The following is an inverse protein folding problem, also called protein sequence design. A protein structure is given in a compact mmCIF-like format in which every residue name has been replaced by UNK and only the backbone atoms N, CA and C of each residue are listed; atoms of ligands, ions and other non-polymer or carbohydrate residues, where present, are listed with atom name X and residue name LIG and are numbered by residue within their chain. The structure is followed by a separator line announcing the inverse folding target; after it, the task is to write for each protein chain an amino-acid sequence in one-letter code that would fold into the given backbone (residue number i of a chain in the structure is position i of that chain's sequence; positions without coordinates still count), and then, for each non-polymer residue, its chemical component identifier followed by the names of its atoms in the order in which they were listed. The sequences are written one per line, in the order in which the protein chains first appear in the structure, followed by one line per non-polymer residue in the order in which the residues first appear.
data_IF_575508673794
#
_entry.id   IF_575508673794
#
_cell.length_a   1.000
_cell.length_b   1.000
_cell.length_c   1.000
_cell.angle_alpha   90.00
_cell.angle_beta   90.00
_cell.angle_gamma   90.00
#
_symmetry.space_group_name_H-M   'P 1'
#
loop_
_entity.id
_entity.type
_entity.pdbx_description
1 polymer ?
#
# COMPACT_ATOMS: atom_id res chain seq x y z
N UNK A 1 -16.09 -25.29 -21.18
CA UNK A 1 -16.27 -26.02 -20.01
C UNK A 1 -15.25 -26.19 -19.68
N UNK A 2 -14.86 -25.72 -18.37
CA UNK A 2 -13.57 -25.12 -18.03
C UNK A 2 -13.44 -26.95 -16.99
N UNK A 3 -12.55 -27.83 -17.43
CA UNK A 3 -12.46 -29.06 -16.36
C UNK A 3 -12.00 -28.73 -15.35
N UNK A 4 -11.90 -29.94 -14.52
CA UNK A 4 -11.01 -29.72 -13.29
C UNK A 4 -9.85 -29.67 -13.39
N UNK A 5 -8.93 -29.87 -14.18
CA UNK A 5 -7.40 -29.84 -14.85
C UNK A 5 -6.92 -28.24 -15.07
N UNK A 6 -8.11 -27.79 -15.55
CA UNK A 6 -7.65 -26.06 -16.24
C UNK A 6 -7.61 -25.72 -14.63
N UNK A 7 -8.67 -25.73 -13.82
CA UNK A 7 -8.54 -25.18 -12.47
C UNK A 7 -7.70 -25.14 -11.79
N UNK A 8 -6.65 -26.76 -11.94
CA UNK A 8 -5.22 -26.95 -10.90
C UNK A 8 -4.57 -25.78 -11.30
N UNK A 9 -4.44 -26.01 -13.31
CA UNK A 9 -3.24 -25.43 -13.66
C UNK A 9 -3.75 -23.67 -13.37
N UNK A 10 -4.78 -23.43 -13.10
CA UNK A 10 -4.74 -21.46 -12.76
C UNK A 10 -4.22 -21.43 -11.48
N UNK A 11 -4.22 -22.57 -10.34
CA UNK A 11 -3.89 -22.07 -9.27
C UNK A 11 -1.92 -22.07 -8.93
N UNK A 12 -1.55 -23.13 -10.22
CA UNK A 12 -0.35 -23.59 -9.99
C UNK A 12 0.53 -22.51 -10.20
N UNK A 13 1.24 -22.15 -9.14
CA UNK A 13 2.36 -20.72 -9.16
C UNK A 13 2.99 -21.51 -9.91
N UNK A 14 3.95 -20.57 -11.22
CA UNK A 14 4.91 -20.72 -12.06
C UNK A 14 6.59 -21.39 -10.93
N UNK A 15 6.63 -22.41 -10.96
CA UNK A 15 8.30 -22.84 -10.34
C UNK A 15 9.18 -21.95 -10.30
N UNK A 16 9.21 -21.06 -11.66
CA UNK A 16 10.41 -19.64 -11.91
C UNK A 16 9.84 -18.47 -10.99
N UNK A 17 9.12 -18.41 -10.75
CA UNK A 17 8.14 -17.65 -9.77
C UNK A 17 8.76 -17.67 -8.40
N UNK A 18 8.66 -18.73 -7.82
CA UNK A 18 9.26 -19.73 -6.82
C UNK A 18 10.48 -19.59 -6.72
N UNK A 19 11.68 -19.72 -7.85
CA UNK A 19 12.62 -19.95 -7.72
C UNK A 19 13.88 -18.25 -7.64
N UNK A 20 12.41 -17.07 -8.34
CA UNK A 20 13.05 -15.72 -8.42
C UNK A 20 13.31 -15.25 -6.36
N UNK A 21 14.47 -15.07 -6.17
CA UNK A 21 14.26 -14.08 -5.28
C UNK A 21 13.31 -13.59 -4.23
N UNK A 22 12.46 -13.89 -3.55
CA UNK A 22 11.44 -13.05 -2.91
C UNK A 22 12.06 -11.54 -2.38
N UNK A 23 11.22 -10.74 -3.30
CA UNK A 23 11.78 -9.04 -3.09
C UNK A 23 11.81 -8.73 -1.44
N UNK A 24 12.40 -8.62 -1.07
CA UNK A 24 12.18 -8.12 0.60
C UNK A 24 11.67 -6.79 0.22
N UNK A 25 10.22 -6.88 0.89
CA UNK A 25 9.39 -5.85 1.04
C UNK A 25 9.12 -5.30 2.33
N UNK A 26 9.96 -5.76 3.17
CA UNK A 26 9.60 -5.43 4.67
C UNK A 26 9.36 -3.99 4.92
N UNK A 27 10.24 -2.78 4.12
CA UNK A 27 10.25 -1.80 4.52
C UNK A 27 9.04 -1.10 4.02
N UNK A 28 8.10 -1.65 2.78
CA UNK A 28 7.00 -1.37 2.27
C UNK A 28 5.88 -1.47 3.11
N UNK A 29 5.88 -3.20 3.59
CA UNK A 29 4.73 -3.43 4.30
C UNK A 29 4.91 -2.63 6.13
N UNK A 30 6.10 -2.17 7.02
CA UNK A 30 6.58 -1.43 7.64
C UNK A 30 6.00 0.21 7.23
N UNK A 31 6.29 0.57 6.04
CA UNK A 31 5.82 1.88 5.89
C UNK A 31 4.33 2.05 5.84
N UNK A 32 3.24 0.98 5.34
CA UNK A 32 1.76 0.19 5.32
C UNK A 32 1.26 0.45 6.75
N UNK A 33 1.63 -0.20 7.71
CA UNK A 33 1.51 0.21 9.00
C UNK A 33 1.58 0.95 9.53
N UNK A 34 2.29 1.83 9.33
CA UNK A 34 2.72 3.29 9.92
C UNK A 34 1.71 4.18 9.42
N UNK A 35 1.42 4.13 8.16
CA UNK A 35 0.06 5.06 7.35
C UNK A 35 -0.99 4.32 8.03
N UNK A 36 -1.19 3.40 8.01
CA UNK A 36 -2.58 2.93 8.50
C UNK A 36 -2.85 3.68 10.34
N UNK A 37 -1.77 2.97 10.89
CA UNK A 37 -1.46 3.96 12.81
C UNK A 37 -1.84 5.21 12.46
N UNK A 38 -1.32 6.20 11.66
CA UNK A 38 -1.54 7.60 11.48
C UNK A 38 -2.92 7.87 11.20
N UNK A 39 -3.27 6.93 10.88
CA UNK A 39 -4.54 7.58 10.03
C UNK A 39 -5.66 7.13 11.39
N UNK A 40 -5.88 6.17 12.22
CA UNK A 40 -6.29 5.94 13.45
C UNK A 40 -6.09 7.15 14.18
N UNK A 41 -4.98 7.61 14.49
CA UNK A 41 -4.09 8.25 15.76
C UNK A 41 -4.90 9.68 15.09
N UNK A 42 -5.00 10.42 13.68
CA UNK A 42 -6.01 11.17 13.29
C UNK A 42 -7.27 11.06 13.24
N UNK A 43 -7.82 9.98 12.88
CA UNK A 43 -9.65 9.98 12.90
C UNK A 43 -9.83 10.32 14.71
N UNK A 44 -9.11 9.86 15.46
CA UNK A 44 -8.88 10.24 17.36
C UNK A 44 -8.98 11.67 17.63
N UNK A 45 -7.95 12.10 16.88
CA UNK A 45 -7.54 13.35 17.30
C UNK A 45 -8.67 14.29 16.13
N UNK A 46 -9.05 14.22 15.49
CA UNK A 46 -10.22 15.18 14.67
C UNK A 46 -11.55 14.59 14.82
N UNK A 47 -11.89 13.82 15.74
CA UNK A 47 -13.19 13.51 16.01
C UNK A 47 -14.19 12.98 15.23
N UNK A 48 -13.64 12.26 14.11
CA UNK A 48 -14.37 11.67 13.31
C UNK A 48 -13.65 10.95 12.09
N UNK A 49 -14.14 10.66 10.94
CA UNK A 49 -13.58 9.88 9.68
C UNK A 49 -12.53 11.37 9.08
N UNK A 50 -11.19 10.29 8.68
CA UNK A 50 -10.68 10.97 7.45
C UNK A 50 -10.10 10.97 6.09
N UNK A 51 -10.07 11.78 5.70
CA UNK A 51 -9.75 11.58 4.04
C UNK A 51 -8.13 11.90 4.21
N UNK A 52 -7.42 11.33 3.06
CA UNK A 52 -6.28 11.33 2.64
C UNK A 52 -5.76 12.79 1.63
N UNK A 53 -4.75 13.78 2.04
CA UNK A 53 -4.32 14.50 1.09
C UNK A 53 -3.54 14.27 1.13
N UNK A 54 -2.81 14.00 -0.61
CA UNK A 54 -1.90 13.84 -1.46
C UNK A 54 -1.42 15.13 -2.08
N UNK A 55 -0.45 15.22 -1.39
CA UNK A 55 1.06 16.17 -2.71
C UNK A 55 2.16 15.54 -2.96
N UNK A 56 2.32 15.60 -4.43
CA UNK A 56 3.30 15.13 -4.89
C UNK A 56 4.95 16.45 -4.75
N UNK A 57 5.90 15.97 -4.54
CA UNK A 57 7.05 17.16 -4.78
C UNK A 57 8.40 16.62 -5.21
N UNK A 58 8.62 17.02 -6.16
CA UNK A 58 9.81 16.45 -6.84
C UNK A 58 10.74 17.82 -5.95
N UNK A 59 11.87 16.82 -5.87
CA UNK A 59 13.00 17.95 -5.57
C UNK A 59 13.97 18.26 -6.23
N UNK A 60 14.68 19.58 -6.47
CA UNK A 60 15.80 19.62 -7.08
C UNK A 60 16.94 18.74 -7.02
N UNK A 61 17.29 17.84 -6.63
CA UNK A 61 18.25 16.55 -6.16
C UNK A 61 17.61 15.47 -6.95
N UNK A 62 16.43 15.13 -7.27
CA UNK A 62 16.18 14.50 -7.64
C UNK A 62 15.16 13.01 -7.07
N UNK A 63 15.21 13.57 -5.80
CA UNK A 63 13.88 12.85 -4.58
C UNK A 63 12.39 13.64 -5.41
N UNK A 64 12.01 11.91 -5.24
CA UNK A 64 10.16 12.19 -4.88
C UNK A 64 9.77 12.13 -3.66
N UNK A 65 9.16 13.18 -2.88
CA UNK A 65 8.62 13.19 -1.55
C UNK A 65 6.57 13.16 -2.19
N UNK A 66 6.44 12.25 -1.27
CA UNK A 66 5.28 11.61 -1.29
C UNK A 66 4.81 12.53 -0.03
N UNK A 67 3.70 14.10 0.07
CA UNK A 67 3.01 14.57 1.66
C UNK A 67 1.74 13.64 1.82
N UNK A 68 1.64 13.56 2.61
CA UNK A 68 0.53 12.91 2.96
C UNK A 68 -0.27 13.33 4.42
N UNK A 69 -1.39 14.30 4.39
CA UNK A 69 -1.92 14.82 5.33
C UNK A 69 -3.31 14.32 5.79
N UNK A 70 -3.56 13.89 7.02
CA UNK A 70 -5.35 13.51 7.04
C UNK A 70 -5.62 14.57 7.30
N UNK A 71 -6.73 14.90 6.51
CA UNK A 71 -8.08 15.72 6.88
C UNK A 71 -9.16 15.73 7.38
N UNK A 72 -10.01 16.17 7.86
CA UNK A 72 -11.53 15.95 8.00
C UNK A 72 -12.51 15.97 7.41
N UNK A 73 -13.60 14.65 7.20
CA UNK A 73 -14.69 15.21 5.93
C UNK A 73 -15.13 15.96 6.43
N UNK A 74 -16.01 17.22 5.07
CA UNK A 74 -16.33 18.18 5.70
C UNK A 74 -15.69 19.53 6.01
N UNK A 75 -14.39 19.97 6.43
CA UNK A 75 -13.78 20.41 6.07
C UNK A 75 -13.58 21.34 4.58
#
# INVERSE_FOLDING_TARGET
MVDAADLKHMFEIDPDILRAPRRDNSAYLETIARMRKAALDAEIALGGSVYIFRQEIEESDGNYIIKTEFRRVGE
#
